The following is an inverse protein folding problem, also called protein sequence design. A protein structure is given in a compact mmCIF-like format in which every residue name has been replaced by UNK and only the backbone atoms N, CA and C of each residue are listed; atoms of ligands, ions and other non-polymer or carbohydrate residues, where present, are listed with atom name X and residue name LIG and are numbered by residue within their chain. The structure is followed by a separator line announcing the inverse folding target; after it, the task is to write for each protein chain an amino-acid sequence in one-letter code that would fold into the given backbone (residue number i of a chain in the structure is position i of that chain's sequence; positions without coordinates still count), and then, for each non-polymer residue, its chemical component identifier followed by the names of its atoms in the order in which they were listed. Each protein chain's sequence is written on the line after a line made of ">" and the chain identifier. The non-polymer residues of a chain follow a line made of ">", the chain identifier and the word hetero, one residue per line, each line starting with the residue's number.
data_IF_545448384629
#
_entry.id   IF_545448384629
#
_cell.length_a   1.000
_cell.length_b   1.000
_cell.length_c   1.000
_cell.angle_alpha   90.00
_cell.angle_beta   90.00
_cell.angle_gamma   90.00
#
_symmetry.space_group_name_H-M   'P 1'
#
loop_
_entity.id
_entity.type
_entity.pdbx_description
1 polymer ?
#
# COMPACT_ATOMS: atom_id res chain seq x y z
N UNK A 1 14.81 17.09 -17.36
CA UNK A 1 13.84 15.49 -17.94
C UNK A 1 13.90 15.06 -16.86
N UNK A 2 12.82 14.71 -15.99
CA UNK A 2 12.42 13.98 -14.41
C UNK A 2 13.48 13.45 -13.51
N UNK A 3 14.15 13.76 -12.70
CA UNK A 3 14.52 13.28 -11.78
C UNK A 3 13.40 12.13 -10.46
N UNK A 4 13.70 11.05 -11.16
CA UNK A 4 12.67 9.72 -10.09
C UNK A 4 13.03 9.85 -9.27
N UNK A 5 12.63 10.43 -8.02
CA UNK A 5 13.12 10.82 -6.85
C UNK A 5 12.61 9.18 -6.46
N UNK A 6 14.02 8.53 -5.71
CA UNK A 6 13.75 6.99 -5.52
C UNK A 6 12.94 7.18 -4.11
N UNK A 7 11.87 7.14 -3.79
CA UNK A 7 10.71 7.74 -2.70
C UNK A 7 10.99 6.44 -1.81
N UNK A 8 11.75 6.47 -1.11
CA UNK A 8 12.10 5.03 -0.10
C UNK A 8 10.52 5.57 0.57
N UNK A 9 10.20 4.42 0.48
CA UNK A 9 8.50 4.38 1.28
C UNK A 9 8.50 4.28 2.90
N UNK A 10 8.15 5.90 3.42
CA UNK A 10 8.17 5.80 4.38
C UNK A 10 7.40 4.97 5.40
N UNK A 11 6.18 4.20 4.57
CA UNK A 11 5.52 2.97 5.42
C UNK A 11 6.01 1.85 5.55
N UNK A 12 7.43 1.61 5.50
CA UNK A 12 8.25 0.28 5.14
C UNK A 12 7.75 -0.06 7.01
N UNK A 13 8.76 0.56 7.65
CA UNK A 13 8.34 0.02 9.34
C UNK A 13 6.85 -0.15 9.73
N UNK A 14 5.99 0.43 9.18
CA UNK A 14 4.75 0.49 10.36
C UNK A 14 3.63 -0.61 8.99
N UNK A 15 3.81 -1.22 7.90
CA UNK A 15 2.97 -1.60 6.78
C UNK A 15 2.74 -2.61 7.11
N UNK A 16 1.16 -2.55 7.89
CA UNK A 16 0.26 -3.35 7.90
C UNK A 16 0.59 -4.85 7.23
N UNK A 17 0.83 -4.82 5.90
CA UNK A 17 1.37 -6.07 5.39
C UNK A 17 2.24 -6.92 6.19
N UNK A 18 2.89 -6.31 6.60
CA UNK A 18 4.25 -7.19 7.07
C UNK A 18 4.19 -7.19 8.07
N UNK A 19 3.70 -6.30 9.07
CA UNK A 19 3.39 -6.77 10.15
C UNK A 19 2.32 -7.91 10.40
N UNK A 20 0.71 -7.92 9.66
CA UNK A 20 0.06 -9.04 9.93
C UNK A 20 0.53 -10.47 8.68
N UNK A 21 0.22 -9.79 7.63
CA UNK A 21 0.40 -11.13 6.67
C UNK A 21 2.24 -11.81 6.99
N UNK A 22 3.06 -10.69 6.93
CA UNK A 22 4.45 -11.51 6.60
C UNK A 22 5.13 -11.13 7.70
N UNK A 23 4.75 -11.43 9.13
CA UNK A 23 4.99 -11.71 10.21
C UNK A 23 6.11 -12.75 10.07
N UNK A 24 5.64 -13.66 9.91
CA UNK A 24 6.64 -15.11 9.82
C UNK A 24 7.25 -15.37 8.52
N UNK A 25 7.42 -14.20 7.48
CA UNK A 25 7.67 -14.57 6.12
C UNK A 25 8.98 -13.30 5.83
N UNK A 26 9.93 -13.20 6.76
CA UNK A 26 10.94 -11.98 6.42
C UNK A 26 11.68 -12.03 5.34
N UNK A 27 11.71 -13.23 4.35
CA UNK A 27 12.58 -13.03 2.99
C UNK A 27 11.74 -12.53 2.26
N UNK A 28 10.69 -12.84 1.95
CA UNK A 28 9.76 -12.72 1.04
C UNK A 28 9.02 -11.37 1.25
N UNK A 29 8.86 -10.69 2.63
CA UNK A 29 8.87 -9.01 2.72
C UNK A 29 9.96 -8.56 2.47
N UNK A 30 11.01 -8.93 2.50
CA UNK A 30 11.99 -7.89 1.85
C UNK A 30 11.85 -7.70 0.33
N UNK A 31 11.82 -9.09 -0.08
CA UNK A 31 11.65 -8.91 -2.09
C UNK A 31 10.78 -7.87 -2.57
N UNK A 32 9.58 -7.91 -1.43
CA UNK A 32 8.45 -7.38 -2.04
C UNK A 32 8.77 -5.16 -1.41
N UNK A 33 9.32 -5.50 0.03
CA UNK A 33 9.86 -4.26 -0.19
C UNK A 33 10.80 -3.17 -0.52
N UNK A 34 11.54 -4.78 -1.40
CA UNK A 34 12.82 -4.10 -2.38
C UNK A 34 12.07 -3.24 -3.96
N UNK A 35 11.05 -4.45 -4.13
CA UNK A 35 10.20 -3.86 -5.37
C UNK A 35 9.36 -2.78 -5.40
N UNK A 36 8.85 -2.27 -4.21
CA UNK A 36 7.44 -1.84 -4.03
C UNK A 36 7.96 -0.64 -3.58
N UNK A 37 8.34 -0.76 -2.34
CA UNK A 37 9.22 0.19 -1.20
C UNK A 37 9.87 0.95 -1.80
N UNK A 38 11.25 0.87 -2.56
CA UNK A 38 12.63 1.45 -2.52
C UNK A 38 12.51 1.63 -4.33
N UNK A 39 11.71 0.99 -5.18
CA UNK A 39 11.21 1.02 -6.69
C UNK A 39 10.05 2.33 -6.52
N UNK A 40 8.74 1.14 -7.16
CA UNK A 40 7.48 1.91 -7.59
C UNK A 40 6.74 1.89 -6.41
N UNK A 41 7.11 2.80 -5.17
CA UNK A 41 6.22 2.87 -4.12
C UNK A 41 5.06 3.96 -4.87
N UNK A 42 4.70 4.55 -5.74
CA UNK A 42 3.46 4.97 -6.12
C UNK A 42 2.63 4.30 -6.58
N UNK A 43 3.39 2.71 -7.51
CA UNK A 43 2.57 1.69 -7.80
C UNK A 43 2.05 0.88 -6.62
N UNK A 44 2.49 0.77 -5.17
CA UNK A 44 1.90 0.38 -4.58
C UNK A 44 0.30 0.44 -3.78
N UNK A 45 -0.42 -0.25 -4.42
CA UNK A 45 -1.37 -0.33 -4.27
C UNK A 45 -2.48 0.08 -2.62
N UNK A 46 -1.69 -0.27 -1.78
CA UNK A 46 -1.89 -0.07 -0.13
C UNK A 46 -1.26 1.06 0.12
N UNK A 47 -0.24 1.32 -0.28
CA UNK A 47 0.34 2.85 -0.28
C UNK A 47 -0.40 4.09 -0.22
N UNK A 48 -1.10 3.82 -1.59
CA UNK A 48 -2.10 4.55 -2.01
C UNK A 48 -3.58 4.22 -0.95
N UNK A 49 -3.47 2.92 -0.92
CA UNK A 49 -4.75 3.01 0.07
C UNK A 49 -4.77 4.21 2.01
N UNK A 50 -3.45 3.77 2.52
CA UNK A 50 -3.08 4.20 3.56
C UNK A 50 -3.03 5.89 3.15
N UNK A 51 -2.16 6.28 2.20
CA UNK A 51 -2.28 7.90 1.78
C UNK A 51 -3.68 8.53 1.34
N UNK A 52 -4.63 7.67 1.93
CA UNK A 52 -6.14 8.24 1.24
C UNK A 52 -7.13 7.85 2.46
N UNK A 53 -7.14 6.87 2.39
CA UNK A 53 -8.16 6.08 4.06
C UNK A 53 -7.40 5.25 4.93
N UNK A 54 -5.99 5.59 5.04
CA UNK A 54 -5.33 5.33 6.33
C UNK A 54 -5.14 3.51 6.55
N UNK A 55 -4.47 3.06 7.15
CA UNK A 55 -4.26 1.84 7.52
C UNK A 55 -5.37 1.14 7.99
N UNK A 56 -6.57 1.33 8.70
CA UNK A 56 -7.54 0.65 8.95
C UNK A 56 -8.50 0.55 7.72
N UNK A 57 -8.33 0.77 7.01
CA UNK A 57 -8.90 0.38 5.73
C UNK A 57 -8.64 -0.08 4.68
N UNK A 58 -7.12 -0.58 4.43
CA UNK A 58 -6.27 -1.73 4.24
C UNK A 58 -6.64 -2.58 3.65
N UNK A 59 -7.41 -3.44 3.21
CA UNK A 59 -7.83 -4.84 3.40
C UNK A 59 -6.55 -5.56 3.28
N UNK A 60 -6.77 -7.01 4.22
CA UNK A 60 -5.71 -8.11 4.61
C UNK A 60 -5.59 -8.43 2.93
N UNK A 61 -6.26 -8.82 2.10
CA UNK A 61 -5.65 -9.34 0.53
C UNK A 61 -5.84 -8.67 0.01
N UNK A 62 -5.38 -6.81 0.15
CA UNK A 62 -5.23 -6.09 -1.04
C UNK A 62 -3.54 -6.21 -1.02
N UNK A 63 -2.78 -6.77 -2.22
CA UNK A 63 -1.82 -6.89 -2.76
C UNK A 63 -0.61 -5.94 -3.15
N UNK A 64 0.30 -5.37 -3.14
CA UNK A 64 1.03 -4.25 -3.65
C UNK A 64 0.94 -3.70 -5.43
N UNK A 65 0.69 -4.95 -5.54
CA UNK A 65 0.15 -4.70 -7.47
C UNK A 65 -1.24 -4.78 -7.39
N UNK A 66 -1.90 -4.21 -7.11
CA UNK A 66 -3.11 -4.26 -7.37
C UNK A 66 -4.28 -3.06 -6.84
N UNK A 67 -3.05 -2.21 -8.22
CA UNK A 67 -3.66 -0.49 -7.56
C UNK A 67 -4.92 -0.18 -8.51
N UNK A 68 -5.75 -0.92 -8.78
CA UNK A 68 -6.84 -0.88 -9.67
C UNK A 68 -7.72 -1.07 -8.63
N UNK A 69 -7.35 -2.00 -7.92
CA UNK A 69 -8.06 -2.41 -6.66
C UNK A 69 -8.58 -1.25 -5.60
N UNK A 70 -6.90 -0.56 -5.55
CA UNK A 70 -6.53 -0.04 -4.58
C UNK A 70 -7.77 1.48 -4.67
N UNK A 71 -7.64 1.95 -5.85
CA UNK A 71 -8.35 3.52 -6.45
C UNK A 71 -9.86 2.91 -6.24
N UNK A 72 -10.27 1.55 -6.65
CA UNK A 72 -11.70 1.34 -6.59
C UNK A 72 -12.01 0.91 -5.18
N UNK A 73 -11.45 0.93 -4.24
CA UNK A 73 -11.92 1.23 -2.61
C UNK A 73 -11.36 2.29 -2.05
N UNK A 74 -10.71 3.39 -2.55
CA UNK A 74 -10.80 4.59 -1.94
C UNK A 74 -11.86 5.07 -2.23
N UNK A 75 -12.15 5.13 -3.95
CA UNK A 75 -13.49 5.41 -4.56
C UNK A 75 -14.77 5.13 -4.10
N UNK A 76 -14.82 3.97 -3.33
CA UNK A 76 -16.03 3.65 -2.89
C UNK A 76 -16.31 3.87 -1.13
N UNK A 77 -15.09 4.17 -0.69
CA UNK A 77 -14.60 5.03 0.85
C UNK A 77 -15.55 6.41 1.06
N UNK A 78 -15.27 6.93 -0.10
CA UNK A 78 -15.77 8.11 -0.33
C UNK A 78 -17.43 8.65 -0.59
N UNK A 79 -18.03 7.16 -0.91
CA UNK A 79 -19.68 7.22 -1.03
C UNK A 79 -20.07 6.38 0.15
N UNK A 80 -19.79 5.78 0.89
CA UNK A 80 -20.26 5.17 2.19
C UNK A 80 -20.14 6.20 3.03
N UNK A 81 -19.74 7.19 3.53
CA UNK A 81 -19.69 8.73 4.29
C UNK A 81 -21.50 9.15 3.84
N UNK A 82 -21.69 9.16 2.55
CA UNK A 82 -22.69 10.13 2.25
C UNK A 82 -24.19 9.19 2.07
N UNK A 83 -24.17 8.17 2.81
CA UNK A 83 -25.36 7.46 3.30
C UNK A 83 -25.88 7.43 4.18
N UNK A 84 -25.26 8.21 5.54
CA UNK A 84 -26.35 8.37 6.54
C UNK A 84 -26.66 9.52 6.79
#
# INVERSE_FOLDING_TARGET
>A
MLEATMTQCECIPGCAFFNDKMAGMPVMADQMKHRYCTGENDKCARHMVVAKLGRAAVPSDLFPNQSDRALGLIAASHKEGAMR
#
